data_IF_339819722099
#
_entry.id   IF_339819722099
#
_cell.length_a   1.000
_cell.length_b   1.000
_cell.length_c   1.000
_cell.angle_alpha   90.00
_cell.angle_beta   90.00
_cell.angle_gamma   90.00
#
_symmetry.space_group_name_H-M   'P 1'
#
loop_
_entity.id
_entity.type
_entity.pdbx_description
1 polymer ?
#
# COMPACT_ATOMS: atom_id res chain seq x y z
N UNK A 1 -7.55 -41.23 28.31
CA UNK A 1 -8.34 -41.66 27.20
C UNK A 1 -9.09 -40.59 26.04
N UNK A 2 -10.07 -40.29 27.32
CA UNK A 2 -10.84 -39.09 26.52
C UNK A 2 -10.65 -37.70 26.27
N UNK A 3 -9.39 -37.20 27.06
CA UNK A 3 -8.86 -36.17 26.79
C UNK A 3 -8.25 -36.48 25.69
N UNK A 4 -7.29 -37.30 24.86
CA UNK A 4 -6.44 -37.31 23.73
C UNK A 4 -7.18 -37.15 22.44
N UNK A 5 -8.47 -37.55 22.41
CA UNK A 5 -9.19 -37.24 21.54
C UNK A 5 -9.91 -36.49 21.02
N UNK A 6 -10.39 -35.71 22.37
CA UNK A 6 -10.94 -33.85 22.28
C UNK A 6 -9.75 -33.05 21.63
N UNK A 7 -7.88 -33.39 22.01
CA UNK A 7 -7.10 -32.45 21.36
C UNK A 7 -6.45 -32.69 19.87
N UNK A 8 -7.11 -34.26 19.49
CA UNK A 8 -6.76 -34.56 17.91
C UNK A 8 -7.94 -34.38 17.23
N UNK A 9 -9.49 -33.63 17.57
CA UNK A 9 -10.48 -33.36 16.61
C UNK A 9 -10.49 -31.89 16.60
N UNK A 10 -9.75 -31.34 17.84
CA UNK A 10 -10.15 -29.64 17.89
C UNK A 10 -8.49 -28.92 17.03
N UNK A 11 -7.18 -29.52 16.57
CA UNK A 11 -6.03 -29.39 16.15
C UNK A 11 -6.23 -28.93 15.09
N UNK A 12 -7.23 -29.71 13.58
CA UNK A 12 -7.29 -29.17 12.56
C UNK A 12 -7.98 -27.65 12.61
N UNK A 13 -9.19 -27.93 12.91
CA UNK A 13 -10.01 -26.50 13.66
C UNK A 13 -9.10 -24.89 13.82
N UNK A 14 -8.70 -25.18 14.61
CA UNK A 14 -7.59 -24.72 15.29
C UNK A 14 -6.64 -24.07 14.09
N UNK A 15 -6.15 -25.03 13.46
CA UNK A 15 -5.21 -24.22 12.39
C UNK A 15 -6.12 -23.74 11.44
N UNK A 16 -7.10 -24.39 10.84
CA UNK A 16 -7.43 -24.00 9.35
C UNK A 16 -8.38 -22.50 10.16
N UNK A 17 -8.75 -21.91 11.45
CA UNK A 17 -8.82 -20.81 11.70
C UNK A 17 -7.79 -19.88 12.08
N UNK A 18 -7.07 -19.96 12.47
CA UNK A 18 -5.25 -19.28 12.59
C UNK A 18 -4.89 -19.31 11.01
N UNK A 19 -4.92 -20.18 10.09
CA UNK A 19 -4.78 -20.04 8.76
C UNK A 19 -5.42 -18.77 7.79
N UNK A 20 -7.35 -19.00 8.20
CA UNK A 20 -8.13 -17.62 7.49
C UNK A 20 -7.36 -16.20 8.18
N UNK A 21 -7.21 -16.29 9.25
CA UNK A 21 -6.42 -15.07 10.44
C UNK A 21 -5.53 -14.67 9.73
N UNK A 22 -4.42 -15.50 9.37
CA UNK A 22 -3.14 -15.23 8.63
C UNK A 22 -3.31 -14.82 7.29
N UNK A 23 -4.27 -15.15 6.47
CA UNK A 23 -4.37 -15.24 5.76
C UNK A 23 -5.58 -13.70 5.14
N UNK A 24 -6.50 -13.28 6.24
CA UNK A 24 -7.04 -11.89 6.24
C UNK A 24 -5.80 -10.87 6.73
N UNK A 25 -5.09 -10.85 7.60
CA UNK A 25 -4.10 -10.18 7.74
C UNK A 25 -3.08 -9.97 6.76
N UNK A 26 -2.63 -10.63 6.12
CA UNK A 26 -1.68 -10.36 5.32
C UNK A 26 -2.53 -10.08 4.10
N UNK A 27 -3.35 -10.05 3.94
CA UNK A 27 -4.68 -9.69 2.92
C UNK A 27 -4.70 -8.41 2.92
N UNK A 28 -4.83 -7.56 4.44
CA UNK A 28 -5.13 -6.20 4.77
C UNK A 28 -3.91 -5.69 4.81
N UNK A 29 -3.27 -6.24 5.47
CA UNK A 29 -2.02 -5.79 5.35
C UNK A 29 -1.35 -5.29 3.68
N UNK A 30 -0.99 -6.19 2.86
CA UNK A 30 -0.97 -5.89 1.88
C UNK A 30 -1.88 -4.84 1.09
N UNK A 31 -2.86 -4.48 1.67
CA UNK A 31 -4.27 -3.99 0.63
C UNK A 31 -3.69 -1.97 1.62
N UNK A 32 -3.23 -2.18 2.38
CA UNK A 32 -3.02 -1.01 3.36
C UNK A 32 -1.72 -0.57 2.69
N UNK A 33 -0.74 -1.42 2.29
CA UNK A 33 0.67 -0.67 1.83
C UNK A 33 0.66 -0.14 0.42
N UNK A 34 -0.48 -0.90 -0.38
CA UNK A 34 -0.70 -0.71 -2.03
C UNK A 34 -1.63 0.98 -1.84
N UNK A 35 -2.60 0.49 -1.22
CA UNK A 35 -3.54 1.92 -0.97
C UNK A 35 -2.44 3.22 -0.65
N UNK A 36 -1.53 3.23 0.55
CA UNK A 36 -0.43 4.43 0.72
C UNK A 36 0.47 4.42 -0.50
N UNK A 37 1.11 3.29 -1.22
CA UNK A 37 1.57 3.56 -2.36
C UNK A 37 0.84 3.98 -3.37
N UNK A 38 -0.07 4.07 -3.65
CA UNK A 38 -0.97 5.06 -4.90
C UNK A 38 -1.40 6.31 -4.29
N UNK A 39 -1.64 6.70 -2.55
CA UNK A 39 -1.84 7.94 -2.44
C UNK A 39 -0.41 8.86 -2.12
N UNK A 40 0.57 7.97 -2.40
CA UNK A 40 1.86 8.81 -2.36
C UNK A 40 1.86 9.22 -3.76
N UNK A 41 2.41 8.16 -4.50
CA UNK A 41 2.71 8.76 -6.22
C UNK A 41 1.12 9.48 -6.96
N UNK A 42 0.14 9.25 -5.95
CA UNK A 42 -0.67 10.26 -6.74
C UNK A 42 -0.45 12.18 -6.05
N UNK A 43 0.02 12.41 -4.93
CA UNK A 43 0.89 13.68 -4.31
C UNK A 43 1.56 13.59 -5.59
N UNK A 44 2.84 12.97 -5.69
CA UNK A 44 4.10 13.29 -5.99
C UNK A 44 3.28 14.08 -7.94
N UNK A 45 2.44 12.83 -8.68
CA UNK A 45 1.92 13.11 -9.95
C UNK A 45 1.50 14.51 -9.91
N UNK A 46 0.54 14.48 -8.78
CA UNK A 46 -0.13 15.99 -9.02
C UNK A 46 0.88 17.06 -8.50
N UNK A 47 1.49 17.21 -7.52
CA UNK A 47 2.30 18.20 -7.32
C UNK A 47 3.35 18.69 -8.43
N UNK A 48 4.04 17.29 -9.25
CA UNK A 48 5.01 17.39 -10.87
C UNK A 48 3.42 18.19 -11.90
N UNK A 49 2.32 17.82 -12.03
CA UNK A 49 2.15 18.77 -12.97
C UNK A 49 1.24 19.90 -13.14
N UNK A 50 1.23 20.32 -11.79
CA UNK A 50 0.61 21.80 -10.98
C UNK A 50 1.50 22.71 -10.71
N UNK A 51 2.96 22.36 -10.68
CA UNK A 51 4.33 22.81 -9.95
C UNK A 51 3.75 23.24 -8.51
N UNK A 52 3.36 22.79 -8.10
CA UNK A 52 2.97 22.95 -6.55
C UNK A 52 4.51 22.05 -5.58
N UNK A 53 4.39 22.18 -4.34
CA UNK A 53 5.41 21.90 -3.18
C UNK A 53 4.36 20.48 -3.30
N UNK A 54 5.74 19.74 -3.15
CA UNK A 54 4.80 18.02 -2.54
C UNK A 54 4.67 18.53 -1.22
N UNK A 55 4.11 17.78 -0.32
CA UNK A 55 3.41 17.48 1.29
C UNK A 55 2.92 17.14 1.48
N UNK A 56 3.30 15.92 1.95
CA UNK A 56 2.41 14.62 2.36
C UNK A 56 1.47 14.88 4.10
N UNK A 57 0.32 14.79 4.15
CA UNK A 57 -0.48 15.11 5.50
C UNK A 57 -0.06 13.45 5.96
N UNK A 58 0.04 13.30 6.60
CA UNK A 58 0.45 12.20 7.35
C UNK A 58 -0.10 11.53 8.36
N UNK A 59 -1.42 12.38 9.08
CA UNK A 59 -2.78 11.81 9.14
C UNK A 59 -4.11 11.56 8.21
N UNK A 60 -4.02 11.59 7.18
CA UNK A 60 -4.67 11.77 5.99
C UNK A 60 -4.36 10.51 5.57
N UNK A 61 -3.35 10.16 6.00
CA UNK A 61 -2.02 8.61 4.93
C UNK A 61 -2.53 7.65 6.02
N UNK A 62 -2.65 8.00 7.31
CA UNK A 62 -2.31 6.65 8.23
C UNK A 62 -1.18 6.43 8.58
N UNK A 63 -0.57 7.12 8.37
CA UNK A 63 1.07 6.49 8.03
C UNK A 63 2.17 7.37 9.48
N UNK A 64 3.30 7.03 9.51
CA UNK A 64 4.02 7.61 10.51
C UNK A 64 5.71 8.16 9.56
N UNK A 65 6.44 9.34 9.90
CA UNK A 65 7.43 9.80 8.75
C UNK A 65 7.82 8.80 8.09
N UNK A 66 8.59 7.61 9.43
CA UNK A 66 9.03 6.53 9.32
C UNK A 66 8.93 5.87 7.99
N UNK A 67 7.41 5.21 7.84
CA UNK A 67 6.48 4.24 7.01
C UNK A 67 6.62 5.17 5.47
N UNK A 68 6.83 6.87 5.93
CA UNK A 68 6.76 7.67 4.68
C UNK A 68 8.24 7.17 3.95
N UNK A 69 9.48 7.69 5.04
CA UNK A 69 10.79 7.57 4.50
C UNK A 69 10.98 6.06 3.51
N UNK A 70 10.49 5.21 4.04
CA UNK A 70 10.42 3.55 3.40
C UNK A 70 10.03 3.33 2.45
N UNK A 71 9.12 4.19 2.39
CA UNK A 71 7.89 4.56 0.76
C UNK A 71 8.66 4.91 0.11
N UNK A 72 9.39 5.64 0.28
CA UNK A 72 9.96 7.17 -0.78
C UNK A 72 11.11 6.19 -1.27
N UNK A 73 11.80 5.52 -0.38
CA UNK A 73 13.19 5.15 -0.46
C UNK A 73 13.04 3.72 -1.17
N UNK A 74 12.22 2.69 -1.63
CA UNK A 74 11.81 1.96 -1.83
C UNK A 74 11.39 1.82 -3.54
N UNK A 75 10.10 3.62 -3.23
CA UNK A 75 9.91 3.61 -5.09
C UNK A 75 11.27 4.15 -5.51
N UNK A 76 12.86 4.41 -4.65
CA UNK A 76 13.55 5.42 -5.62
C UNK A 76 14.13 4.32 -6.09
N UNK A 77 14.43 3.30 -5.30
CA UNK A 77 15.25 2.01 -5.70
C UNK A 77 14.92 1.44 -6.63
N UNK A 78 13.59 1.21 -6.82
CA UNK A 78 12.67 0.50 -8.03
C UNK A 78 12.22 1.35 -9.02
N UNK A 79 13.07 2.63 -8.99
CA UNK A 79 13.12 3.39 -10.16
C UNK A 79 11.61 3.56 -10.08
N UNK A 80 10.57 4.00 -9.25
CA UNK A 80 8.98 4.45 -9.74
C UNK A 80 9.19 6.19 -9.32
N UNK A 81 9.97 6.51 -8.48
CA UNK A 81 9.95 7.93 -8.47
C UNK A 81 11.34 8.38 -8.44
N UNK A 82 11.33 9.37 -8.88
CA UNK A 82 12.83 10.55 -8.41
C UNK A 82 12.73 12.10 -8.37
N UNK A 83 14.30 12.73 -8.57
CA UNK A 83 14.07 14.25 -7.51
C UNK A 83 13.77 13.90 -6.10
N UNK A 84 13.79 12.93 -4.97
CA UNK A 84 13.78 12.72 -3.95
C UNK A 84 15.21 12.41 -3.45
N UNK A 85 15.58 12.92 -2.17
CA UNK A 85 16.72 12.34 -1.47
C UNK A 85 15.97 11.93 -0.50
N UNK A 86 16.52 10.81 -0.10
CA UNK A 86 16.39 10.11 1.14
C UNK A 86 17.52 9.65 2.02
N UNK A 87 17.95 10.59 2.94
CA UNK A 87 19.22 10.29 3.67
C UNK A 87 19.03 9.19 4.94
N UNK A 88 19.46 8.34 4.90
CA UNK A 88 19.61 7.55 6.24
C UNK A 88 21.05 8.20 7.49
N UNK A 89 20.94 7.72 8.51
CA UNK A 89 21.14 7.97 8.99
C UNK A 89 22.61 6.88 9.04
N UNK A 90 23.87 7.36 9.62
CA UNK A 90 24.90 6.11 9.48
C UNK A 90 24.41 4.79 11.08
N UNK A 91 24.37 3.79 10.59
CA UNK A 91 24.46 2.82 11.09
C UNK A 91 22.58 2.75 11.74
N UNK A 92 21.59 3.51 11.37
CA UNK A 92 20.33 3.47 11.52
C UNK A 92 19.72 3.08 10.74
N UNK A 93 18.29 1.84 11.38
CA UNK A 93 17.41 1.12 10.18
C UNK A 93 16.35 2.11 9.54
N UNK A 94 16.44 3.54 10.17
CA UNK A 94 15.36 4.61 10.28
C UNK A 94 15.55 5.29 9.32
N UNK A 95 14.38 5.62 8.16
CA UNK A 95 14.41 6.52 6.76
C UNK A 95 13.85 8.25 7.36
N UNK A 96 14.68 9.04 8.11
CA UNK A 96 14.07 9.82 9.15
C UNK A 96 14.09 11.32 8.38
N UNK A 97 14.74 11.26 6.95
CA UNK A 97 14.87 12.92 6.60
C UNK A 97 14.90 12.83 4.75
N UNK A 98 13.97 13.39 4.30
CA UNK A 98 13.55 13.01 2.86
C UNK A 98 13.38 14.37 2.33
N UNK A 99 14.17 15.28 1.16
CA UNK A 99 14.04 16.30 0.73
C UNK A 99 13.54 16.27 -0.99
N UNK A 100 12.20 16.94 -1.29
CA UNK A 100 12.16 17.11 -2.55
C UNK A 100 12.54 18.38 -3.33
N UNK A 101 12.96 17.89 -4.44
CA UNK A 101 13.42 19.08 -5.35
C UNK A 101 12.02 19.24 -6.20
N UNK A 102 12.54 20.26 -6.48
CA UNK A 102 11.34 20.87 -7.72
C UNK A 102 10.87 20.41 -8.63
N UNK A 103 11.23 19.66 -8.62
CA UNK A 103 10.70 18.69 -10.13
C UNK A 103 11.01 17.07 -9.87
N UNK A 104 10.46 16.39 -8.30
CA UNK A 104 10.18 15.42 -8.33
C UNK A 104 9.12 15.00 -9.28
N UNK A 105 9.32 13.49 -9.36
CA UNK A 105 7.99 13.40 -10.44
C UNK A 105 8.25 11.65 -10.37
N UNK A 106 7.13 11.11 -11.08
CA UNK A 106 7.11 9.44 -11.54
C UNK A 106 7.80 9.65 -12.97
N UNK A 107 8.79 8.02 -12.93
CA UNK A 107 9.44 7.60 -14.60
C UNK A 107 8.03 7.17 -14.71
N UNK A 108 8.76 6.32 -15.78
CA UNK A 108 7.72 6.05 -16.88
C UNK A 108 6.95 4.88 -16.37
N UNK A 109 7.99 3.54 -15.19
CA UNK A 109 7.81 2.75 -14.72
C UNK A 109 6.65 2.95 -13.78
N UNK A 110 6.74 4.21 -12.90
CA UNK A 110 6.14 4.49 -11.83
C UNK A 110 4.73 5.07 -12.92
N UNK A 111 4.90 5.71 -13.51
CA UNK A 111 3.31 6.34 -14.37
C UNK A 111 2.71 4.62 -14.65
N UNK A 112 3.21 3.56 -15.20
CA UNK A 112 2.34 2.78 -15.74
C UNK A 112 2.02 1.91 -14.78
N UNK A 113 2.65 2.20 -13.27
CA UNK A 113 2.57 1.45 -12.14
C UNK A 113 1.12 1.89 -11.59
N UNK A 114 1.20 3.35 -11.57
CA UNK A 114 0.20 4.37 -11.07
C UNK A 114 -1.18 4.23 -11.98
N UNK A 115 -1.17 3.89 -13.29
CA UNK A 115 -2.13 3.84 -14.33
C UNK A 115 -2.87 2.74 -14.16
N UNK A 116 -2.07 1.50 -13.91
CA UNK A 116 -2.62 -0.14 -14.30
C UNK A 116 -3.48 0.29 -12.29
N UNK A 117 -2.66 0.48 -11.42
CA UNK A 117 -3.53 0.23 -10.09
C UNK A 117 -5.05 1.15 -10.31
N UNK A 118 -4.89 2.40 -10.90
CA UNK A 118 -6.01 3.06 -11.35
C UNK A 118 -7.09 2.44 -12.38
N UNK A 119 -6.80 1.74 -12.94
CA UNK A 119 -7.26 0.91 -13.86
C UNK A 119 -8.21 -0.44 -13.63
N UNK A 120 -7.46 -1.08 -12.94
CA UNK A 120 -7.89 -2.30 -11.77
C UNK A 120 -8.83 -1.92 -11.12
N UNK A 121 -8.59 -0.76 -10.22
CA UNK A 121 -9.35 -0.35 -9.49
C UNK A 121 -10.72 0.10 -10.02
N UNK A 122 -11.01 1.19 -11.09
CA UNK A 122 -12.09 1.74 -11.76
C UNK A 122 -12.75 0.41 -12.13
N UNK A 123 -11.99 -0.35 -13.06
CA UNK A 123 -12.70 -2.14 -13.52
C UNK A 123 -13.42 -3.15 -12.22
N UNK A 124 -12.47 -3.13 -10.88
CA UNK A 124 -13.19 -3.80 -10.32
C UNK A 124 -14.75 -3.24 -8.98
N UNK A 125 -14.03 -1.79 -9.70
CA UNK A 125 -15.73 -1.18 -8.67
C UNK A 125 -16.94 -1.02 -9.66
N UNK A 126 -16.27 -1.06 -10.85
CA UNK A 126 -17.76 -1.19 -12.02
C UNK A 126 -18.08 -2.68 -11.86
N UNK A 127 -17.26 -3.85 -11.57
CA UNK A 127 -18.00 -4.95 -11.60
C UNK A 127 -18.74 -5.43 -9.82
N UNK A 128 -18.11 -4.89 -9.29
CA UNK A 128 -19.03 -4.37 -7.93
C UNK A 128 -20.44 -3.85 -7.90
N UNK A 129 -20.44 -2.50 -8.14
CA UNK A 129 -21.74 -2.01 -8.75
C UNK A 129 -22.62 -3.05 -9.55
N UNK A 130 -22.22 -3.74 -10.44
CA UNK A 130 -23.03 -4.83 -11.52
C UNK A 130 -23.45 -5.65 -10.71
N UNK A 131 -22.65 -6.00 -9.98
CA UNK A 131 -23.11 -7.17 -8.43
C UNK A 131 -23.95 -7.00 -8.04
N UNK A 132 -24.14 -6.17 -7.01
CA UNK A 132 -24.74 -4.90 -6.45
C UNK A 132 -26.33 -4.57 -7.35
N UNK A 133 -26.37 -4.47 -8.51
CA UNK A 133 -26.87 -4.18 -9.14
C UNK A 133 -28.28 -5.28 -9.19
N UNK A 134 -27.60 -6.49 -9.72
CA UNK A 134 -28.09 -7.82 -9.90
C UNK A 134 -28.77 -8.71 -8.69
N UNK A 135 -28.44 -7.88 -7.71
CA UNK A 135 -28.89 -8.50 -6.36
C UNK A 135 -30.22 -7.98 -5.74
N UNK A 136 -29.87 -6.86 -6.74
CA UNK A 136 -31.52 -6.19 -6.09
C UNK A 136 -33.14 -6.96 -6.92
N UNK A 137 -32.32 -7.73 -8.26
CA UNK A 137 -33.92 -8.26 -8.93
C UNK A 137 -33.63 -9.71 -8.81
N UNK A 138 -32.58 -10.42 -7.80
CA UNK A 138 -33.26 -11.78 -7.21
C UNK A 138 -33.33 -11.70 -5.77
#
# INVERSE_FOLDING_TARGET
>A
MLQFILLNICAPFIFVLLANIFYSWSKIYFDRHATNIYKILKIIDNGYKNKQPINFDLKSLNITEHELGLYLHNLIEANYIEGIIVSKALNQTYFEKYRFYQYARLTLDGMLFYESNTTIKRFCKNLKETVEFMKLFN
#
